data_IF_999749829096
#
_entry.id   IF_999749829096
#
_cell.length_a   1.000
_cell.length_b   1.000
_cell.length_c   1.000
_cell.angle_alpha   90.00
_cell.angle_beta   90.00
_cell.angle_gamma   90.00
#
_symmetry.space_group_name_H-M   'P 1'
#
loop_
_entity.id
_entity.type
_entity.pdbx_description
1 polymer ?
#
# COMPACT_ATOMS: atom_id res chain seq x y z
N UNK A 1 -3.99 0.67 -13.14
CA UNK A 1 -4.96 -0.41 -12.48
C UNK A 1 -4.50 -1.40 -10.96
N UNK A 2 -2.80 -1.88 -11.89
CA UNK A 2 -2.05 -2.38 -10.66
C UNK A 2 -2.31 -1.97 -9.20
N UNK A 3 -1.45 -0.58 -9.34
CA UNK A 3 -1.22 0.44 -8.26
C UNK A 3 -2.18 0.36 -7.31
N UNK A 4 -3.75 0.51 -7.65
CA UNK A 4 -4.72 0.66 -6.98
C UNK A 4 -4.89 -1.13 -5.64
N UNK A 5 -4.14 -1.96 -6.48
CA UNK A 5 -4.21 -3.14 -5.37
C UNK A 5 -2.84 -3.30 -4.84
N UNK A 6 -2.22 -2.71 -4.56
CA UNK A 6 -0.86 -2.53 -3.98
C UNK A 6 -0.57 -2.17 -2.56
N UNK A 7 0.17 -2.13 -1.53
CA UNK A 7 -0.03 -1.27 -0.57
C UNK A 7 1.27 -0.33 -0.36
N UNK A 8 0.84 0.72 0.18
CA UNK A 8 1.60 2.07 0.07
C UNK A 8 2.87 1.66 1.28
N UNK A 9 3.37 0.80 1.74
CA UNK A 9 4.45 0.22 2.56
C UNK A 9 5.37 -0.71 2.06
N UNK A 10 4.44 -1.77 1.23
CA UNK A 10 5.57 -2.71 1.07
C UNK A 10 5.49 -2.77 -0.84
N UNK A 11 4.91 -1.96 -1.50
CA UNK A 11 4.74 -1.82 -2.89
C UNK A 11 3.73 -3.46 -3.34
N UNK A 12 3.96 -4.52 -2.55
CA UNK A 12 3.49 -5.33 -3.30
C UNK A 12 2.04 -5.73 -3.20
N UNK A 13 1.27 -6.31 -3.87
CA UNK A 13 -0.21 -6.68 -3.63
C UNK A 13 -0.28 -6.89 -2.34
N UNK A 14 -1.80 -6.14 -1.66
CA UNK A 14 -2.27 -6.15 -0.30
C UNK A 14 -2.54 -7.84 0.23
N UNK A 15 -2.04 -7.95 1.19
CA UNK A 15 -2.39 -8.88 1.81
C UNK A 15 -2.47 -8.69 3.42
N UNK A 16 -3.43 -9.39 3.85
CA UNK A 16 -4.87 -8.80 5.23
C UNK A 16 -5.00 -7.24 5.46
N UNK A 17 -4.97 -7.10 4.41
CA UNK A 17 -5.27 -5.42 4.39
C UNK A 17 -6.56 -5.03 5.67
N UNK A 18 -6.04 -4.50 6.49
CA UNK A 18 -6.28 -3.73 7.68
C UNK A 18 -6.86 -2.44 7.50
N UNK A 19 -7.93 -1.71 7.67
CA UNK A 19 -8.94 -0.60 7.22
C UNK A 19 -8.03 0.49 8.68
N UNK A 20 -7.81 1.47 8.56
CA UNK A 20 -7.53 2.59 9.35
C UNK A 20 -8.62 3.34 9.52
N UNK A 21 -8.74 4.54 10.83
CA UNK A 21 -9.43 5.28 11.24
C UNK A 21 -10.16 6.08 10.56
N UNK A 22 -9.17 6.61 9.05
CA UNK A 22 -9.37 7.39 7.96
C UNK A 22 -10.06 6.69 6.24
N UNK A 23 -10.21 5.03 6.40
CA UNK A 23 -10.78 4.22 5.65
C UNK A 23 -9.40 4.33 4.68
N UNK A 24 -8.44 4.34 4.86
CA UNK A 24 -7.23 3.73 3.88
C UNK A 24 -6.84 2.19 4.54
N UNK A 25 -6.45 1.53 3.64
CA UNK A 25 -5.68 -0.05 3.83
C UNK A 25 -4.44 -0.40 3.62
N UNK A 26 -3.96 -0.90 4.76
CA UNK A 26 -2.50 -1.29 5.04
C UNK A 26 -2.51 -2.90 5.24
N UNK A 27 -1.62 -3.63 4.57
CA UNK A 27 -0.94 -4.15 5.29
C UNK A 27 -1.17 -5.02 6.41
N UNK A 28 -1.52 -5.86 7.62
CA UNK A 28 -1.52 -6.28 8.57
C UNK A 28 -0.19 -5.91 9.29
N UNK A 29 1.07 -6.57 8.62
CA UNK A 29 2.37 -7.08 8.86
C UNK A 29 3.00 -5.43 8.79
N UNK A 30 3.02 -4.91 7.79
CA UNK A 30 3.13 -3.16 7.42
C UNK A 30 2.56 -2.57 8.71
N UNK A 31 1.44 -2.60 9.16
CA UNK A 31 1.23 -1.84 9.99
C UNK A 31 1.56 -2.48 11.34
N UNK A 32 1.99 -3.34 11.87
CA UNK A 32 2.68 -3.83 12.76
C UNK A 32 4.57 -3.35 12.98
N UNK A 33 4.63 -3.58 12.04
CA UNK A 33 6.11 -3.36 11.42
C UNK A 33 6.26 -1.45 11.59
N UNK A 34 5.48 -0.61 11.63
CA UNK A 34 5.13 0.73 11.73
C UNK A 34 4.91 1.02 12.62
N UNK A 35 4.48 0.17 13.82
CA UNK A 35 4.17 0.52 15.70
C UNK A 35 5.73 0.16 16.07
N UNK A 36 6.17 -1.39 15.87
CA UNK A 36 7.28 -1.66 16.28
C UNK A 36 8.66 -0.69 16.02
N UNK A 37 8.78 0.32 14.67
CA UNK A 37 9.79 1.15 14.90
C UNK A 37 9.44 2.40 15.72
N UNK A 38 8.25 2.63 16.11
CA UNK A 38 8.18 3.40 17.20
C UNK A 38 8.61 2.94 18.66
N UNK A 39 8.48 1.87 18.78
CA UNK A 39 8.71 1.16 20.13
C UNK A 39 10.23 1.81 20.25
N UNK A 40 11.49 1.83 19.67
CA UNK A 40 12.46 2.16 19.87
C UNK A 40 12.67 3.71 20.01
N UNK A 41 11.92 4.94 19.61
CA UNK A 41 12.57 6.40 19.70
C UNK A 41 11.81 6.53 21.03
N UNK A 42 12.74 5.85 22.21
CA UNK A 42 12.67 6.47 23.71
C UNK A 42 13.62 7.47 23.41
N UNK A 43 13.23 8.48 23.60
CA UNK A 43 14.28 9.70 24.22
C UNK A 43 15.42 10.04 23.46
N UNK A 44 14.86 10.98 22.04
CA UNK A 44 15.86 11.86 21.24
C UNK A 44 15.47 13.19 21.83
N UNK A 45 16.09 13.33 22.98
CA UNK A 45 16.12 14.68 23.15
C UNK A 45 17.18 15.28 21.56
N UNK A 46 16.75 15.70 20.55
CA UNK A 46 17.27 15.73 19.54
C UNK A 46 18.20 16.90 19.01
N UNK A 47 19.31 17.01 19.95
CA UNK A 47 20.43 18.42 19.86
C UNK A 47 20.36 18.35 18.09
N UNK A 48 19.75 18.56 17.07
CA UNK A 48 20.44 18.86 15.97
C UNK A 48 21.40 20.34 15.13
N UNK A 49 22.61 19.76 15.89
CA UNK A 49 23.48 20.54 15.38
C UNK A 49 23.62 20.37 13.65
N UNK A 50 22.94 20.97 12.50
CA UNK A 50 23.00 20.48 11.65
C UNK A 50 23.81 21.49 10.30
N UNK A 51 24.99 20.76 9.89
CA UNK A 51 25.41 22.35 8.70
C UNK A 51 25.05 21.98 7.70
N UNK A 52 24.74 22.80 6.88
CA UNK A 52 24.03 23.75 5.64
C UNK A 52 23.58 22.54 4.88
N UNK A 53 24.36 21.63 4.26
CA UNK A 53 24.68 20.87 3.23
C UNK A 53 23.72 19.74 2.62
N UNK A 54 22.73 19.17 3.45
CA UNK A 54 22.23 17.69 3.06
C UNK A 54 20.56 18.05 2.95
N UNK A 55 20.11 19.70 2.24
CA UNK A 55 18.92 20.19 2.34
C UNK A 55 18.15 19.73 1.28
N UNK A 56 17.37 19.19 0.73
CA UNK A 56 16.44 19.33 -0.41
C UNK A 56 14.88 18.39 -0.18
N UNK A 57 14.78 17.81 1.19
CA UNK A 57 13.44 16.94 0.50
C UNK A 57 12.63 16.77 2.09
N UNK A 58 12.73 17.45 3.09
CA UNK A 58 11.88 17.92 4.67
C UNK A 58 12.16 19.28 4.64
N UNK A 59 12.47 20.61 4.37
CA UNK A 59 12.20 21.79 4.76
C UNK A 59 10.79 21.91 4.44
N UNK A 60 9.59 21.30 3.78
CA UNK A 60 8.46 21.86 3.54
C UNK A 60 7.56 21.58 4.76
N UNK A 61 8.08 20.14 5.36
CA UNK A 61 7.56 19.85 6.70
C UNK A 61 7.84 20.61 8.16
N UNK A 62 8.87 20.96 7.85
CA UNK A 62 9.22 21.56 9.21
C UNK A 62 8.39 23.42 9.12
N UNK A 63 8.71 23.97 8.12
CA UNK A 63 8.08 24.99 7.55
C UNK A 63 6.29 25.23 8.24
N UNK A 64 5.32 24.20 8.03
CA UNK A 64 3.91 24.05 7.73
C UNK A 64 3.78 23.82 9.89
N UNK A 65 4.76 23.40 10.20
CA UNK A 65 4.61 22.61 11.70
C UNK A 65 4.15 23.81 12.66
N UNK A 66 4.45 25.42 12.56
CA UNK A 66 4.94 26.54 13.64
C UNK A 66 5.49 25.89 14.64
N UNK A 67 6.62 25.57 14.87
CA UNK A 67 6.90 25.27 16.15
C UNK A 67 8.96 25.74 15.59
N UNK A 68 9.18 27.19 15.67
CA UNK A 68 10.25 27.65 15.73
C UNK A 68 10.47 28.88 16.77
N UNK A 69 11.19 28.80 17.88
CA UNK A 69 12.60 29.76 18.56
C UNK A 69 13.43 30.06 18.16
N UNK A 70 14.04 31.23 17.43
CA UNK A 70 15.20 31.45 17.48
C UNK A 70 15.92 32.34 18.62
N UNK A 71 17.12 31.26 18.95
CA UNK A 71 17.95 31.53 19.94
C UNK A 71 18.95 32.12 19.95
N UNK A 72 19.74 32.12 18.62
CA UNK A 72 20.59 33.03 17.90
C UNK A 72 21.07 32.60 16.51
N UNK A 73 21.82 33.71 15.53
CA UNK A 73 21.74 33.52 14.52
C UNK A 73 22.12 32.14 13.77
N UNK A 74 22.99 31.19 14.50
CA UNK A 74 23.19 30.19 13.16
C UNK A 74 22.94 29.06 14.71
N UNK A 75 21.97 28.81 15.16
CA UNK A 75 21.51 27.29 15.91
C UNK A 75 19.97 27.51 16.18
N UNK A 76 19.51 26.62 15.63
CA UNK A 76 18.10 26.18 15.27
C UNK A 76 17.69 25.24 16.18
N UNK A 77 16.86 25.92 17.57
CA UNK A 77 16.57 24.94 17.97
C UNK A 77 15.25 24.08 17.72
N UNK A 78 14.94 22.91 17.56
CA UNK A 78 13.55 22.65 17.25
C UNK A 78 12.55 21.84 18.24
N UNK A 79 12.03 22.49 19.34
CA UNK A 79 11.49 21.75 19.90
C UNK A 79 10.20 21.55 19.37
N UNK A 80 9.85 20.39 18.70
CA UNK A 80 8.91 19.06 18.48
C UNK A 80 7.96 18.76 19.77
N UNK A 81 7.21 20.03 19.79
CA UNK A 81 5.79 19.20 20.61
C UNK A 81 4.31 18.39 19.70
N UNK A 82 5.34 17.43 19.01
CA UNK A 82 4.28 15.95 18.57
C UNK A 82 4.11 15.53 19.30
N UNK A 83 2.48 15.13 20.05
CA UNK A 83 2.06 14.28 20.74
C UNK A 83 2.36 12.99 19.61
N UNK A 84 3.77 12.41 20.12
CA UNK A 84 4.68 11.42 19.79
C UNK A 84 3.73 9.93 19.55
N UNK A 85 2.69 10.59 20.37
CA UNK A 85 1.19 9.34 20.69
C UNK A 85 0.67 8.15 19.67
N UNK A 86 0.88 9.12 18.60
CA UNK A 86 -0.75 8.54 17.72
C UNK A 86 -0.13 8.16 16.10
N UNK A 87 -0.57 7.32 16.18
CA UNK A 87 -0.17 6.21 14.73
C UNK A 87 -0.56 7.13 13.98
N UNK A 88 0.77 7.65 12.53
CA UNK A 88 0.17 8.10 11.22
C UNK A 88 -0.33 7.06 9.95
N UNK A 89 -1.42 7.27 9.35
CA UNK A 89 -1.32 6.60 8.29
C UNK A 89 -1.00 6.53 6.98
N UNK A 90 -0.33 5.94 6.93
CA UNK A 90 0.79 5.51 5.57
C UNK A 90 0.65 6.53 4.17
N UNK A 91 -0.47 6.01 3.90
CA UNK A 91 -1.32 6.73 2.82
C UNK A 91 -1.79 7.90 2.67
N UNK A 92 -1.98 8.38 4.02
CA UNK A 92 -2.74 10.31 3.74
C UNK A 92 -1.86 11.12 5.24
N UNK A 93 -1.47 10.32 5.93
CA UNK A 93 -0.38 10.86 7.15
C UNK A 93 -1.32 11.43 8.33
N UNK A 94 -2.39 10.97 7.68
CA UNK A 94 -3.66 11.34 9.09
C UNK A 94 -3.24 10.54 10.40
N UNK A 95 -3.06 11.01 11.94
CA UNK A 95 -2.69 10.60 13.23
C UNK A 95 -3.79 10.28 14.10
N UNK A 96 -3.99 9.31 14.30
CA UNK A 96 -4.97 8.40 14.80
C UNK A 96 -4.45 7.58 16.54
N UNK A 97 -4.98 7.92 17.43
CA UNK A 97 -4.49 7.56 18.62
C UNK A 97 -5.18 5.85 18.70
N UNK A 98 -4.01 4.69 18.18
CA UNK A 98 -4.50 3.47 18.26
C UNK A 98 -3.03 2.99 19.14
N UNK A 99 -3.30 1.98 19.98
CA UNK A 99 -2.04 1.23 20.53
C UNK A 99 -1.98 -0.49 19.44
N UNK A 100 -1.05 -1.17 20.12
CA UNK A 100 -0.25 -1.86 19.47
C UNK A 100 -1.57 -3.39 19.76
N UNK A 101 -2.38 -3.51 20.36
CA UNK A 101 -4.04 -4.14 20.49
C UNK A 101 -4.88 -4.06 20.11
N UNK A 102 -4.89 -2.23 19.89
CA UNK A 102 -5.73 -2.05 18.81
C UNK A 102 -6.10 -2.14 17.65
N UNK A 103 -4.42 -2.01 16.97
CA UNK A 103 -4.21 -2.37 15.47
C UNK A 103 -4.46 -3.75 14.99
N UNK A 104 -4.48 -4.80 16.50
CA UNK A 104 -5.05 -6.21 15.49
C UNK A 104 -6.21 -6.50 15.75
N UNK A 105 -7.41 -5.49 15.80
CA UNK A 105 -8.56 -5.22 16.27
C UNK A 105 -9.69 -4.51 14.91
N UNK A 106 -8.32 -3.83 14.44
CA UNK A 106 -9.15 -3.26 13.08
C UNK A 106 -9.68 -3.99 12.38
N UNK A 107 -10.64 -3.45 11.86
CA UNK A 107 -11.59 -4.25 10.78
C UNK A 107 -10.48 -4.62 9.30
N UNK A 108 -10.80 -5.96 8.73
CA UNK A 108 -9.86 -6.31 7.44
C UNK A 108 -11.02 -5.91 6.30
N UNK A 109 -10.46 -5.18 5.00
CA UNK A 109 -11.05 -4.95 3.81
C UNK A 109 -10.92 -5.73 3.16
N UNK A 110 -12.63 -7.25 3.42
CA UNK A 110 -12.85 -8.13 2.76
C UNK A 110 -12.88 -8.01 1.74
N UNK A 111 -13.40 -6.98 0.64
CA UNK A 111 -13.83 -6.60 -0.53
C UNK A 111 -12.55 -6.75 -1.10
N UNK A 112 -11.25 -5.95 -0.78
CA UNK A 112 -10.18 -5.46 -1.35
C UNK A 112 -9.10 -6.49 -1.27
N UNK A 113 -9.64 -7.57 -0.45
CA UNK A 113 -8.80 -8.81 -0.62
C UNK A 113 -9.43 -9.51 -1.27
N UNK A 114 -10.72 -10.33 -1.88
CA UNK A 114 -11.27 -10.72 -2.92
C UNK A 114 -10.98 -10.10 -4.02
N UNK A 115 -10.56 -8.82 -4.19
CA UNK A 115 -10.32 -7.92 -5.74
C UNK A 115 -8.87 -8.93 -5.50
N UNK A 116 -8.18 -8.48 -5.05
CA UNK A 116 -7.07 -9.29 -4.85
C UNK A 116 -6.54 -10.44 -4.87
N UNK A 117 -7.21 -11.11 -4.50
CA UNK A 117 -7.61 -13.16 -4.84
C UNK A 117 -7.82 -12.77 -6.46
N UNK A 118 -8.86 -12.19 -6.45
CA UNK A 118 -9.59 -12.42 -8.32
C UNK A 118 -8.15 -12.26 -9.16
N UNK A 119 -7.64 -10.95 -8.86
CA UNK A 119 -6.49 -10.36 -9.81
C UNK A 119 -5.42 -11.53 -9.50
N UNK A 120 -5.15 -12.01 -8.93
CA UNK A 120 -4.27 -13.01 -8.62
C UNK A 120 -4.28 -14.10 -9.44
N UNK A 121 -5.46 -14.45 -9.26
CA UNK A 121 -6.10 -16.02 -10.07
C UNK A 121 -6.10 -15.75 -11.91
N UNK A 122 -6.43 -14.54 -11.66
CA UNK A 122 -6.15 -14.06 -13.46
C UNK A 122 -4.90 -13.64 -13.89
N UNK A 123 -3.71 -12.99 -13.37
CA UNK A 123 -2.72 -12.99 -13.18
C UNK A 123 -1.81 -14.41 -13.67
N UNK A 124 -2.38 -15.48 -12.82
CA UNK A 124 -1.82 -16.97 -12.72
C UNK A 124 -1.71 -17.15 -13.88
N UNK A 125 -3.05 -16.77 -14.99
CA UNK A 125 -3.01 -17.58 -16.15
C UNK A 125 -2.80 -16.49 -17.69
N UNK A 126 -2.00 -15.33 -17.00
CA UNK A 126 -1.37 -14.44 -18.11
C UNK A 126 0.20 -14.40 -18.20
N UNK A 127 0.49 -15.18 -17.39
CA UNK A 127 2.43 -15.18 -17.45
C UNK A 127 2.81 -16.32 -16.93
N UNK A 128 3.07 -17.32 -17.59
CA UNK A 128 4.09 -18.18 -17.49
C UNK A 128 5.57 -18.74 -18.07
N UNK A 129 6.16 -18.38 -17.50
CA UNK A 129 7.62 -18.24 -18.22
C UNK A 129 8.80 -18.54 -16.92
N UNK A 130 8.43 -19.31 -15.77
CA UNK A 130 9.44 -19.86 -15.63
C UNK A 130 8.97 -20.70 -14.12
N UNK A 131 9.56 -22.40 -14.45
CA UNK A 131 9.07 -23.54 -13.79
C UNK A 131 9.25 -23.30 -12.52
N UNK A 132 7.76 -23.65 -11.50
CA UNK A 132 7.44 -24.45 -10.61
C UNK A 132 5.68 -24.77 -10.96
N UNK A 133 5.98 -25.93 -10.74
CA UNK A 133 4.92 -27.10 -10.99
C UNK A 133 3.26 -26.81 -10.86
N UNK A 134 2.82 -26.21 -11.07
CA UNK A 134 0.94 -26.11 -11.01
C UNK A 134 0.43 -25.76 -12.61
N UNK A 135 0.36 -26.85 -13.46
CA UNK A 135 -0.63 -26.76 -14.44
C UNK A 135 -0.57 -25.74 -15.46
N UNK A 136 0.78 -25.39 -16.83
CA UNK A 136 0.69 -24.18 -17.78
C UNK A 136 -0.89 -24.52 -18.21
N UNK A 137 -1.28 -23.39 -18.32
CA UNK A 137 -2.96 -23.18 -18.64
C UNK A 137 -2.70 -22.63 -20.30
N UNK A 138 -2.30 -23.63 -21.18
CA UNK A 138 -2.77 -22.98 -22.64
C UNK A 138 -3.30 -22.20 -22.95
N UNK A 139 -3.22 -20.74 -23.09
CA UNK A 139 -4.01 -20.23 -23.88
C UNK A 139 -4.46 -20.51 -25.30
N UNK A 140 -5.40 -21.16 -25.69
CA UNK A 140 -5.53 -21.98 -27.11
C UNK A 140 -7.16 -21.31 -27.12
N UNK A 141 -7.61 -20.06 -27.12
CA UNK A 141 -8.44 -19.67 -27.70
C UNK A 141 -8.14 -17.58 -28.13
N UNK A 142 -8.43 -17.76 -28.86
CA UNK A 142 -8.32 -16.29 -29.46
C UNK A 142 -9.53 -15.81 -29.91
N UNK A 143 -9.70 -14.25 -29.19
CA UNK A 143 -10.88 -13.62 -29.47
C UNK A 143 -10.68 -12.86 -30.49
N UNK A 144 -10.82 -12.68 -32.07
CA UNK A 144 -10.56 -11.75 -33.01
C UNK A 144 -11.13 -10.19 -32.64
N UNK A 145 -12.09 -10.16 -32.00
CA UNK A 145 -12.74 -9.14 -31.88
C UNK A 145 -11.78 -8.03 -30.59
N UNK A 146 -11.82 -8.97 -29.78
CA UNK A 146 -11.20 -8.59 -28.77
C UNK A 146 -9.63 -8.11 -28.63
N UNK A 147 -8.74 -9.15 -29.74
CA UNK A 147 -7.49 -9.30 -30.17
C UNK A 147 -6.83 -9.82 -28.79
N UNK A 148 -7.48 -10.59 -27.82
CA UNK A 148 -6.90 -10.99 -26.90
C UNK A 148 -6.80 -12.59 -26.59
N UNK A 149 -5.93 -13.48 -26.26
CA UNK A 149 -5.67 -14.84 -26.10
C UNK A 149 -5.98 -14.93 -24.68
N UNK A 150 -7.26 -16.39 -24.60
CA UNK A 150 -7.64 -16.63 -23.29
C UNK A 150 -7.11 -17.81 -23.02
N UNK A 151 -6.88 -18.20 -22.04
CA UNK A 151 -6.79 -20.07 -21.48
C UNK A 151 -8.74 -20.19 -21.00
N UNK A 152 -8.67 -21.34 -21.36
CA UNK A 152 -10.67 -22.19 -21.14
C UNK A 152 -11.44 -21.11 -19.97
N UNK A 153 -10.77 -21.26 -18.56
CA UNK A 153 -11.21 -20.85 -17.76
C UNK A 153 -11.60 -18.99 -17.58
N UNK A 154 -10.54 -18.34 -18.29
CA UNK A 154 -10.46 -16.98 -18.39
C UNK A 154 -11.96 -16.84 -19.48
N UNK A 155 -11.87 -17.57 -20.59
CA UNK A 155 -12.89 -17.41 -21.58
C UNK A 155 -14.24 -17.40 -20.78
N UNK A 156 -14.30 -18.29 -20.33
CA UNK A 156 -15.93 -18.32 -19.10
C UNK A 156 -16.24 -17.70 -18.20
N UNK A 157 -15.60 -17.07 -17.80
CA UNK A 157 -15.24 -15.82 -17.03
C UNK A 157 -15.56 -14.21 -17.40
N UNK A 158 -14.50 -13.92 -18.13
CA UNK A 158 -14.37 -12.93 -19.33
C UNK A 158 -15.02 -12.49 -20.52
N UNK A 159 -15.07 -13.82 -21.37
CA UNK A 159 -15.70 -14.02 -22.32
C UNK A 159 -16.98 -14.28 -22.57
N UNK A 160 -17.97 -14.21 -21.23
CA UNK A 160 -19.57 -15.71 -21.30
C UNK A 160 -19.89 -15.53 -22.96
N UNK A 161 -20.48 -16.33 -23.27
CA UNK A 161 -20.94 -16.33 -24.89
C UNK A 161 -22.77 -15.78 -24.20
N UNK A 162 -22.58 -14.57 -24.18
CA UNK A 162 -24.40 -14.15 -23.21
C UNK A 162 -23.74 -12.42 -23.34
N UNK A 163 -24.92 -11.83 -23.46
CA UNK A 163 -24.53 -9.98 -24.00
C UNK A 163 -24.19 -9.56 -25.17
N UNK A 164 -23.54 -8.70 -25.08
CA UNK A 164 -22.70 -8.01 -25.86
C UNK A 164 -21.41 -9.21 -26.93
N UNK A 165 -21.05 -10.07 -26.24
CA UNK A 165 -19.77 -10.93 -26.71
C UNK A 165 -20.20 -12.30 -27.53
N UNK A 166 -21.91 -12.48 -27.53
CA UNK A 166 -22.44 -13.65 -28.31
C UNK A 166 -21.53 -13.76 -29.68
N UNK A 167 -21.52 -12.53 -30.14
CA UNK A 167 -21.09 -12.75 -31.97
C UNK A 167 -19.43 -12.46 -31.83
N UNK A 168 -18.99 -12.54 -30.84
CA UNK A 168 -17.79 -12.77 -30.97
C UNK A 168 -16.97 -14.11 -31.29
N UNK A 169 -15.80 -14.01 -32.20
CA UNK A 169 -15.39 -15.60 -32.52
C UNK A 169 -14.21 -15.64 -31.95
N UNK A 170 -13.90 -16.68 -31.18
CA UNK A 170 -12.44 -17.41 -30.23
C UNK A 170 -12.55 -18.63 -31.08
#
# INVERSE_FOLDING_TARGET
MEEDLTCPVCLELYADPLMMPCSHSVCKACLHDVMKSRGKQGKDDFFLQMKTNDFHYRMLDLIKAKCFDIISSNTIRLSFSHNFSDLECPACRQSHKLTAEQVNKLPKNLALENIVFRYQEIRSCSMSNTGNMKTKRHADWFCQQCQVLYCQQCLDVYHPKRGPLVKHKV
#
